data_IF_115344236363
#
_entry.id   IF_115344236363
#
_cell.length_a   1.000
_cell.length_b   1.000
_cell.length_c   1.000
_cell.angle_alpha   90.00
_cell.angle_beta   90.00
_cell.angle_gamma   90.00
#
_symmetry.space_group_name_H-M   'P 1'
#
loop_
_entity.id
_entity.type
_entity.pdbx_description
1 polymer ?
#
# COMPACT_ATOMS: atom_id res chain seq x y z
N UNK A 1 -4.20 5.93 -13.71
CA UNK A 1 -4.64 4.75 -13.63
C UNK A 1 -4.83 3.62 -14.84
N UNK A 2 -5.04 4.35 -15.80
CA UNK A 2 -5.22 3.07 -16.84
C UNK A 2 -4.35 2.42 -17.94
N UNK A 3 -2.96 2.45 -17.33
CA UNK A 3 -1.36 2.17 -18.04
C UNK A 3 -1.49 1.04 -17.11
N UNK A 4 -1.76 0.61 -16.04
CA UNK A 4 -0.42 -0.51 -15.71
C UNK A 4 -1.79 -1.46 -14.65
N UNK A 5 -2.99 -2.00 -14.99
CA UNK A 5 -3.87 -2.64 -14.06
C UNK A 5 -3.16 -2.99 -12.93
N UNK A 6 -3.28 -1.79 -12.32
CA UNK A 6 -3.06 -1.88 -10.77
C UNK A 6 -4.45 -1.87 -10.20
N UNK A 7 -4.90 -2.52 -9.44
CA UNK A 7 -6.50 -2.56 -8.37
C UNK A 7 -6.48 -1.63 -7.49
N UNK A 8 -5.00 -1.85 -6.65
CA UNK A 8 -4.72 -1.15 -5.41
C UNK A 8 -3.69 -0.21 -5.46
N UNK A 9 -3.84 0.75 -4.65
CA UNK A 9 -2.48 1.44 -4.61
C UNK A 9 -2.52 2.20 -3.12
N UNK A 10 -1.28 2.06 -2.50
CA UNK A 10 -0.95 2.77 -1.05
C UNK A 10 -0.13 3.99 -1.16
N UNK A 11 -0.32 4.92 -0.92
CA UNK A 11 0.48 5.99 -1.12
C UNK A 11 0.95 6.50 0.50
N UNK A 12 2.01 7.43 0.52
CA UNK A 12 2.60 8.18 1.44
C UNK A 12 2.96 9.16 0.68
N UNK A 13 3.42 10.35 1.57
CA UNK A 13 3.82 11.91 1.49
C UNK A 13 2.54 12.34 1.06
N UNK A 14 1.34 12.01 0.93
CA UNK A 14 0.13 12.51 0.20
C UNK A 14 -0.17 14.21 0.08
N UNK A 15 0.74 14.71 1.13
CA UNK A 15 0.64 16.15 1.06
C UNK A 15 -0.48 16.81 0.82
N UNK A 16 -1.98 15.82 1.21
CA UNK A 16 -2.95 16.94 0.66
C UNK A 16 -3.58 16.92 1.91
N UNK A 17 -4.66 17.72 1.87
CA UNK A 17 -5.47 18.35 2.71
C UNK A 17 -7.01 17.54 2.61
N UNK A 18 -7.91 17.25 3.43
CA UNK A 18 -9.06 16.49 3.39
C UNK A 18 -9.76 16.97 2.30
N UNK A 19 -9.66 18.86 2.08
CA UNK A 19 -10.34 19.27 0.68
C UNK A 19 -9.77 18.50 -0.42
N UNK A 20 -8.17 18.97 -0.72
CA UNK A 20 -7.61 18.83 -1.81
C UNK A 20 -7.75 16.86 -2.11
N UNK A 21 -7.87 16.18 -1.16
CA UNK A 21 -8.13 14.73 -1.69
C UNK A 21 -9.70 14.44 -2.34
N UNK A 22 -10.61 15.55 -2.06
CA UNK A 22 -11.99 15.28 -2.44
C UNK A 22 -11.89 15.82 -3.68
N UNK A 23 -11.33 17.14 -3.89
CA UNK A 23 -11.33 17.34 -5.38
C UNK A 23 -10.44 16.32 -6.13
N UNK A 24 -9.58 15.94 -5.75
CA UNK A 24 -9.02 14.90 -6.42
C UNK A 24 -9.59 13.34 -6.93
N UNK A 25 -10.32 12.95 -5.87
CA UNK A 25 -10.98 12.08 -6.28
C UNK A 25 -12.44 12.43 -7.19
N UNK A 26 -12.74 13.48 -6.90
CA UNK A 26 -13.67 13.61 -8.29
C UNK A 26 -13.41 14.06 -9.40
N UNK A 27 -11.86 14.82 -9.72
CA UNK A 27 -11.45 15.24 -10.85
C UNK A 27 -10.72 14.41 -11.78
N UNK A 28 -10.28 13.61 -11.13
CA UNK A 28 -9.63 12.23 -11.66
C UNK A 28 -10.83 10.98 -11.97
N UNK A 29 -12.00 10.86 -10.91
CA UNK A 29 -12.70 9.61 -10.96
C UNK A 29 -12.27 8.71 -10.63
N UNK A 30 -11.82 9.11 -9.36
CA UNK A 30 -11.29 7.23 -8.54
C UNK A 30 -12.05 7.66 -6.99
N UNK A 31 -12.11 6.64 -6.46
CA UNK A 31 -12.18 6.16 -5.37
C UNK A 31 -11.18 6.23 -4.25
N UNK A 32 -10.93 6.74 -3.17
CA UNK A 32 -9.78 6.36 -2.28
C UNK A 32 -9.79 7.11 -0.72
N UNK A 33 -8.98 6.10 0.23
CA UNK A 33 -9.37 6.44 1.34
C UNK A 33 -8.21 6.97 1.98
N UNK A 34 -8.14 8.17 2.57
CA UNK A 34 -6.93 8.68 3.21
C UNK A 34 -6.92 9.21 4.59
N UNK A 35 -5.79 9.25 5.37
CA UNK A 35 -5.69 9.82 6.59
C UNK A 35 -4.76 11.17 6.28
N UNK A 36 -4.75 12.17 7.33
CA UNK A 36 -4.15 13.27 7.35
C UNK A 36 -3.74 13.39 8.62
N UNK A 37 -2.42 14.34 8.82
CA UNK A 37 -1.91 14.52 9.85
C UNK A 37 -2.44 16.11 9.74
N UNK A 38 -3.02 16.28 11.45
CA UNK A 38 -3.41 17.54 12.06
C UNK A 38 -2.24 18.33 12.22
N UNK A 39 -1.06 18.27 12.13
CA UNK A 39 0.19 19.25 12.32
C UNK A 39 0.21 20.33 11.04
N UNK A 40 -0.49 19.64 9.59
CA UNK A 40 -0.22 20.47 8.43
C UNK A 40 1.04 20.58 8.41
N UNK A 41 1.45 20.66 6.67
CA UNK A 41 2.77 20.24 6.80
C UNK A 41 3.44 19.84 5.72
N UNK A 42 4.39 20.02 4.93
CA UNK A 42 5.21 19.23 4.03
C UNK A 42 5.44 17.42 4.32
N UNK A 43 6.04 16.91 4.04
CA UNK A 43 6.13 15.51 4.39
C UNK A 43 4.87 14.66 5.28
N UNK A 44 3.96 14.68 4.79
CA UNK A 44 2.85 14.03 5.68
C UNK A 44 1.60 13.25 4.74
N UNK A 45 1.16 12.49 5.56
CA UNK A 45 -0.59 11.81 4.64
C UNK A 45 0.08 10.28 4.01
N UNK A 46 -1.46 9.65 4.19
CA UNK A 46 -1.30 8.51 3.79
C UNK A 46 -2.53 8.40 3.03
N UNK A 47 -2.68 7.34 2.17
CA UNK A 47 -4.06 6.98 1.29
C UNK A 47 -3.93 5.39 0.70
N UNK A 48 -5.23 4.93 0.40
CA UNK A 48 -5.33 3.52 -0.05
C UNK A 48 -6.23 3.75 -1.00
N UNK A 49 -6.25 4.11 -2.11
CA UNK A 49 -7.12 3.85 -4.01
C UNK A 49 -7.03 2.61 -3.97
N UNK A 50 -8.34 2.33 -4.28
CA UNK A 50 -8.93 0.57 -4.65
C UNK A 50 -9.74 0.91 -5.85
N UNK A 51 -9.83 0.35 -6.99
CA UNK A 51 -10.42 -0.35 -7.88
C UNK A 51 -12.11 -0.78 -7.65
N UNK A 52 -13.44 0.51 -8.01
CA UNK A 52 -14.48 0.16 -8.24
C UNK A 52 -14.78 -1.32 -8.08
N UNK A 53 -13.66 -2.21 -8.92
CA UNK A 53 -14.15 -3.61 -8.66
C UNK A 53 -13.29 -4.33 -7.60
N UNK A 54 -12.91 -3.69 -6.66
CA UNK A 54 -12.40 -4.11 -5.35
C UNK A 54 -13.21 -3.54 -4.09
N UNK A 55 -13.59 -1.96 -4.50
CA UNK A 55 -14.04 -1.08 -3.19
C UNK A 55 -15.59 -1.34 -2.71
N UNK A 56 -16.21 -2.62 -3.19
CA UNK A 56 -17.38 -3.45 -2.77
C UNK A 56 -16.86 -3.87 -1.47
N UNK A 57 -15.86 -4.49 -1.97
CA UNK A 57 -15.52 -5.30 -0.22
C UNK A 57 -14.55 -4.72 0.55
N UNK A 58 -14.62 -3.33 0.70
CA UNK A 58 -13.74 -2.55 1.77
C UNK A 58 -15.15 -2.62 2.74
N UNK A 59 -15.16 -2.70 4.15
CA UNK A 59 -16.09 -2.66 4.88
C UNK A 59 -15.75 -1.58 6.62
N UNK A 60 -14.69 -1.59 6.42
CA UNK A 60 -14.11 -0.09 7.13
C UNK A 60 -12.93 0.00 6.74
N UNK A 61 -12.65 1.43 7.07
CA UNK A 61 -11.36 2.09 6.72
C UNK A 61 -10.55 3.04 8.44
N UNK A 62 -9.58 2.85 8.52
CA UNK A 62 -9.09 3.77 9.65
C UNK A 62 -7.77 4.15 9.54
N UNK A 63 -7.53 5.36 9.91
CA UNK A 63 -6.71 6.23 9.55
C UNK A 63 -5.83 6.31 11.17
N UNK A 64 -4.47 6.56 10.85
CA UNK A 64 -4.12 7.25 12.34
C UNK A 64 -2.67 8.24 11.95
N UNK A 65 -3.31 9.52 12.52
CA UNK A 65 -2.01 10.59 12.27
C UNK A 65 -1.65 11.12 11.20
N UNK A 66 -2.10 10.09 9.90
CA UNK A 66 -1.62 10.54 8.57
C UNK A 66 -0.45 9.62 8.35
N UNK A 67 -0.38 8.80 8.99
CA UNK A 67 1.18 8.01 9.13
C UNK A 67 0.50 6.16 8.93
N UNK A 68 -0.40 5.73 9.35
CA UNK A 68 -1.24 4.56 8.84
C UNK A 68 -2.39 4.68 8.53
N UNK A 69 -2.45 3.92 7.36
CA UNK A 69 -4.17 4.08 7.04
C UNK A 69 -4.74 2.42 6.90
N UNK A 70 -5.37 2.04 7.42
CA UNK A 70 -5.85 -0.08 6.98
C UNK A 70 -7.33 0.05 6.67
N UNK A 71 -7.45 -0.43 5.63
CA UNK A 71 -8.82 -1.42 5.56
C UNK A 71 -9.15 -2.28 5.53
N UNK A 72 -10.48 -2.91 6.37
CA UNK A 72 -10.99 -4.39 6.12
C UNK A 72 -11.83 -4.56 4.99
N UNK A 73 -11.09 -5.62 3.74
CA UNK A 73 -11.97 -6.54 2.95
C UNK A 73 -12.24 -7.39 3.21
N UNK A 74 -13.76 -8.02 3.21
CA UNK A 74 -14.04 -9.09 3.40
C UNK A 74 -14.52 -9.23 2.19
N UNK A 75 -14.18 -10.88 1.55
CA UNK A 75 -13.96 -11.48 0.79
C UNK A 75 -15.04 -12.81 0.53
N UNK A 76 -16.11 -13.28 -0.41
CA UNK A 76 -17.26 -14.02 -0.74
C UNK A 76 -16.92 -15.47 0.13
N UNK A 77 -15.92 -15.98 0.34
CA UNK A 77 -15.09 -17.24 0.98
C UNK A 77 -14.66 -16.92 2.39
N UNK A 78 -15.60 -16.05 3.04
CA UNK A 78 -14.82 -15.36 4.48
C UNK A 78 -13.63 -15.08 4.72
N UNK A 79 -12.81 -14.76 3.84
CA UNK A 79 -11.16 -14.44 3.88
C UNK A 79 -11.38 -13.17 4.02
N UNK A 80 -11.18 -12.67 5.33
CA UNK A 80 -11.09 -10.79 5.39
C UNK A 80 -9.39 -11.10 5.74
N UNK A 81 -9.45 -9.58 4.70
CA UNK A 81 -8.32 -9.22 4.24
C UNK A 81 -7.67 -7.51 5.20
N UNK A 82 -6.95 -7.80 6.08
CA UNK A 82 -6.15 -5.78 6.35
C UNK A 82 -5.60 -5.80 5.48
N UNK A 83 -5.75 -4.44 4.23
CA UNK A 83 -4.80 -4.12 3.97
C UNK A 83 -4.07 -2.98 4.99
N UNK A 84 -2.97 -2.61 4.96
CA UNK A 84 -2.55 -1.76 5.88
C UNK A 84 -1.06 -0.73 4.81
N UNK A 85 -1.42 0.50 4.82
CA UNK A 85 -0.30 1.26 4.00
C UNK A 85 0.26 2.09 5.72
N UNK A 86 1.33 2.13 5.59
CA UNK A 86 2.22 2.68 6.08
C UNK A 86 3.36 3.67 5.90
N UNK A 87 3.62 5.03 6.98
CA UNK A 87 4.72 5.93 6.24
C UNK A 87 4.85 5.96 7.61
N UNK A 88 6.48 5.64 7.62
CA UNK A 88 7.50 5.66 9.24
C UNK A 88 8.50 6.62 8.71
N UNK A 89 8.39 7.67 9.83
CA UNK A 89 9.46 9.18 10.17
C UNK A 89 10.87 8.75 9.63
N UNK A 90 12.03 9.00 8.66
CA UNK A 90 13.53 8.67 9.22
C UNK A 90 13.65 9.38 10.31
N UNK A 91 13.07 10.48 10.73
CA UNK A 91 14.15 11.67 11.75
C UNK A 91 13.65 11.20 12.95
N UNK A 92 15.46 10.01 13.37
CA UNK A 92 15.56 9.72 14.83
C UNK A 92 15.26 10.29 16.04
N UNK A 93 15.45 11.98 15.73
CA UNK A 93 14.80 13.03 17.03
C UNK A 93 13.28 12.72 17.76
N UNK A 94 12.31 12.00 16.64
CA UNK A 94 11.74 11.64 17.13
C UNK A 94 11.50 10.18 17.45
N UNK A 95 12.35 9.86 17.76
CA UNK A 95 11.99 8.63 18.52
C UNK A 95 11.06 7.70 19.09
N UNK A 96 10.36 8.43 20.24
CA UNK A 96 9.19 8.02 21.08
C UNK A 96 7.69 7.92 19.72
N UNK A 97 7.79 9.22 19.24
CA UNK A 97 6.56 8.70 18.01
C UNK A 97 6.73 7.81 17.09
N UNK A 98 8.01 7.56 16.85
CA UNK A 98 8.27 5.86 15.61
C UNK A 98 8.00 4.82 17.06
N UNK A 99 8.50 4.62 18.02
CA UNK A 99 7.91 4.00 19.08
C UNK A 99 6.58 3.66 18.95
N UNK A 100 5.62 4.53 19.84
CA UNK A 100 4.39 4.59 19.54
C UNK A 100 3.50 4.16 18.23
N UNK A 101 4.41 4.74 17.05
CA UNK A 101 3.66 4.25 15.92
C UNK A 101 3.84 2.40 15.40
N UNK A 102 4.75 2.18 15.65
CA UNK A 102 5.33 0.83 15.96
C UNK A 102 4.23 -0.28 16.73
N UNK A 103 4.26 -0.01 18.12
CA UNK A 103 2.70 -0.27 18.62
C UNK A 103 2.01 -0.37 18.42
N UNK A 104 1.61 0.91 17.49
CA UNK A 104 0.14 1.39 17.44
C UNK A 104 0.02 -0.03 16.24
N UNK A 105 1.30 -0.26 15.15
CA UNK A 105 0.90 -1.11 13.65
C UNK A 105 1.06 -2.83 14.64
N UNK A 106 1.43 -2.65 15.55
CA UNK A 106 1.47 -3.97 15.92
C UNK A 106 0.57 -4.62 16.58
N UNK A 107 -0.74 -3.50 17.52
CA UNK A 107 -1.85 -3.55 17.87
C UNK A 107 -2.45 -3.73 16.92
N UNK A 108 -2.56 -3.54 15.71
CA UNK A 108 -3.85 -3.72 14.61
C UNK A 108 -3.66 -4.59 13.75
N UNK A 109 -2.12 -5.59 13.87
CA UNK A 109 -1.78 -6.72 13.52
C UNK A 109 -2.14 -7.32 14.29
N UNK A 110 -1.80 -7.56 15.63
CA UNK A 110 -2.50 -8.65 16.67
C UNK A 110 -3.95 -8.72 16.43
N UNK A 111 -4.95 -7.25 16.30
CA UNK A 111 -6.52 -7.42 16.27
C UNK A 111 -6.70 -8.20 14.93
N UNK A 112 -6.18 -7.81 13.79
CA UNK A 112 -6.15 -8.94 12.83
C UNK A 112 -6.15 -10.31 12.60
N UNK A 113 -5.12 -10.45 13.46
CA UNK A 113 -4.86 -11.80 13.53
C UNK A 113 -6.11 -12.63 14.84
N UNK A 114 -6.11 -12.00 15.83
CA UNK A 114 -7.60 -12.30 16.68
C UNK A 114 -8.71 -12.72 15.97
N UNK A 115 -8.73 -11.80 14.71
CA UNK A 115 -10.41 -11.56 14.01
C UNK A 115 -10.04 -12.57 12.61
N UNK A 116 -8.93 -13.52 12.74
CA UNK A 116 -8.28 -14.53 11.93
C UNK A 116 -8.44 -13.74 10.58
N UNK A 117 -8.09 -12.71 10.38
CA UNK A 117 -7.59 -11.62 8.72
C UNK A 117 -6.36 -11.92 8.14
N UNK A 118 -6.47 -12.24 7.12
CA UNK A 118 -4.90 -12.52 6.39
C UNK A 118 -4.60 -11.25 6.45
N UNK A 119 -3.48 -10.31 6.42
CA UNK A 119 -3.12 -9.30 6.33
C UNK A 119 -1.89 -8.75 5.02
N UNK A 120 -2.10 -7.62 4.88
CA UNK A 120 -0.80 -6.95 3.50
C UNK A 120 -0.74 -5.82 4.34
N UNK A 121 0.95 -5.91 4.52
CA UNK A 121 1.31 -4.29 5.10
C UNK A 121 2.40 -3.53 3.86
N UNK A 122 2.02 -2.85 3.64
CA UNK A 122 2.56 -1.83 2.82
C UNK A 122 3.19 -0.63 3.03
N UNK A 123 4.05 0.09 2.26
CA UNK A 123 4.55 1.34 2.56
C UNK A 123 5.90 1.65 2.06
N UNK A 124 5.97 3.12 3.05
CA UNK A 124 7.64 3.56 3.33
C UNK A 124 7.37 3.26 4.80
N UNK A 125 8.72 1.70 5.08
CA UNK A 125 8.87 2.10 6.64
C UNK A 125 10.18 2.79 6.56
N UNK A 126 11.01 2.93 5.82
CA UNK A 126 11.92 4.35 5.97
C UNK A 126 13.31 3.62 7.27
N UNK A 127 13.44 2.33 6.88
CA UNK A 127 14.27 1.57 7.24
C UNK A 127 14.98 0.62 6.56
N UNK A 128 16.04 0.64 6.20
CA UNK A 128 17.29 -0.27 5.39
C UNK A 128 16.91 -1.81 5.88
N UNK A 129 16.19 -3.07 5.64
CA UNK A 129 15.99 -4.19 6.16
C UNK A 129 16.78 -4.74 5.90
N UNK A 130 18.47 -4.61 6.05
CA UNK A 130 19.39 -6.07 6.17
C UNK A 130 18.44 -7.36 7.13
N UNK A 131 17.79 -7.20 8.40
CA UNK A 131 17.71 -8.01 8.87
C UNK A 131 16.60 -8.85 8.93
N UNK A 132 16.38 -8.56 7.86
CA UNK A 132 15.25 -9.42 7.31
C UNK A 132 14.81 -9.65 5.96
N UNK A 133 15.87 -10.50 5.73
CA UNK A 133 15.17 -11.04 3.68
C UNK A 133 14.16 -11.94 3.96
N UNK A 134 13.12 -10.52 3.71
CA UNK A 134 11.72 -10.98 3.78
C UNK A 134 11.44 -11.35 2.60
N UNK A 135 11.12 -12.91 1.85
CA UNK A 135 10.58 -13.22 0.97
C UNK A 135 10.25 -12.89 -0.54
N UNK A 136 11.15 -12.22 -1.02
CA UNK A 136 10.79 -11.29 -2.58
C UNK A 136 11.59 -12.15 -3.01
N UNK A 137 10.57 -12.80 -4.56
CA UNK A 137 11.20 -13.86 -5.43
C UNK A 137 12.62 -13.61 -5.98
N UNK A 138 13.04 -12.00 -5.90
CA UNK A 138 13.55 -11.37 -6.36
C UNK A 138 14.33 -11.21 -5.36
N UNK A 139 16.05 -11.49 -5.06
CA UNK A 139 16.47 -11.37 -4.16
C UNK A 139 18.19 -10.48 -4.87
N UNK A 140 17.85 -9.95 -5.82
CA UNK A 140 19.09 -8.97 -6.08
C UNK A 140 19.08 -8.14 -5.08
N UNK A 141 20.54 -7.62 -4.48
CA UNK A 141 20.96 -7.09 -3.96
C UNK A 141 20.93 -5.51 -4.01
N UNK A 142 20.80 -5.49 -5.60
CA UNK A 142 20.53 -3.99 -6.49
C UNK A 142 19.46 -2.80 -6.51
N UNK A 143 17.97 -4.07 -6.44
CA UNK A 143 16.70 -3.30 -6.25
C UNK A 143 16.48 -2.41 -5.11
N UNK A 144 16.70 -1.34 -5.99
CA UNK A 144 16.74 0.29 -4.90
C UNK A 144 15.21 0.47 -5.17
N UNK A 145 14.28 0.60 -3.89
CA UNK A 145 13.06 1.65 -3.56
C UNK A 145 13.45 3.21 -3.69
N UNK A 146 14.43 4.11 -3.31
CA UNK A 146 14.62 5.06 -2.89
C UNK A 146 15.90 5.44 -3.30
N UNK A 147 16.10 6.75 -4.18
CA UNK A 147 17.18 7.23 -4.92
C UNK A 147 17.49 8.56 -4.63
N UNK A 148 18.49 9.28 -3.65
CA UNK A 148 18.90 10.59 -3.13
C UNK A 148 18.89 11.24 -4.03
N UNK A 149 18.39 12.83 -4.33
CA UNK A 149 18.71 13.98 -5.24
C UNK A 149 19.66 14.35 -5.70
N UNK A 150 20.89 14.12 -4.98
CA UNK A 150 21.63 14.57 -4.49
C UNK A 150 22.81 13.71 -5.38
N UNK A 151 23.03 12.40 -6.48
CA UNK A 151 23.74 11.62 -6.96
C UNK A 151 24.59 10.69 -5.79
N UNK A 152 24.22 10.91 -4.55
CA UNK A 152 24.99 10.54 -3.78
C UNK A 152 25.08 8.78 -3.83
N UNK A 153 26.11 7.66 -3.86
CA UNK A 153 26.14 6.15 -3.69
C UNK A 153 24.85 5.40 -2.81
N UNK A 154 24.23 6.52 -1.60
CA UNK A 154 23.17 6.37 -1.02
C UNK A 154 21.92 5.38 -1.18
N UNK A 155 22.34 4.96 -2.12
CA UNK A 155 20.68 4.50 -3.06
C UNK A 155 19.98 3.14 -1.43
N UNK A 156 18.84 3.39 -1.50
CA UNK A 156 18.58 2.17 -0.53
C UNK A 156 16.84 1.53 -0.99
N UNK A 157 16.85 0.15 -0.04
CA UNK A 157 15.58 -0.62 0.05
C UNK A 157 14.80 0.38 1.02
N UNK A 158 13.61 0.49 1.12
CA UNK A 158 13.32 1.26 2.37
C UNK A 158 11.46 1.27 2.21
N UNK A 159 10.71 1.41 0.40
CA UNK A 159 9.71 0.53 0.70
C UNK A 159 9.34 -0.85 0.36
N UNK A 160 8.22 -1.19 1.08
CA UNK A 160 7.86 -2.57 1.62
C UNK A 160 6.65 -2.94 1.06
N UNK A 161 6.56 -4.64 0.87
CA UNK A 161 4.77 -5.23 0.86
C UNK A 161 5.35 -6.54 1.92
N UNK A 162 5.11 -6.38 2.71
CA UNK A 162 4.68 -7.58 3.34
C UNK A 162 3.35 -8.22 3.45
N UNK A 163 3.25 -10.02 3.46
CA UNK A 163 1.62 -10.37 3.34
C UNK A 163 2.03 -11.52 4.25
N UNK A 164 0.81 -11.81 4.90
CA UNK A 164 1.20 -13.57 5.53
C UNK A 164 1.29 -14.52 4.49
N UNK A 165 1.66 -15.56 5.20
CA UNK A 165 1.92 -16.38 4.35
C UNK A 165 0.62 -17.46 3.56
N UNK A 166 -0.39 -17.22 3.60
CA UNK A 166 -1.65 -17.42 3.01
C UNK A 166 -1.81 -16.65 1.46
N UNK A 167 -1.21 -15.27 1.45
CA UNK A 167 -0.82 -14.49 0.91
C UNK A 167 -0.23 -14.51 -0.29
N UNK A 168 0.72 -14.78 0.64
CA UNK A 168 2.05 -15.16 -0.72
C UNK A 168 2.02 -16.40 -1.63
N UNK A 169 1.65 -17.58 -0.83
CA UNK A 169 1.25 -18.69 -1.60
C UNK A 169 0.55 -18.51 -2.56
N UNK A 170 -0.08 -17.30 -2.87
CA UNK A 170 -0.52 -16.69 -3.89
C UNK A 170 -0.16 -15.82 -5.01
N UNK A 171 1.13 -14.95 -4.95
CA UNK A 171 1.81 -14.28 -5.49
C UNK A 171 2.58 -14.85 -6.87
N UNK A 172 1.94 -14.23 -7.84
CA UNK A 172 2.37 -14.53 -9.39
C UNK A 172 3.66 -14.00 -9.62
N UNK A 173 3.75 -12.15 -9.28
CA UNK A 173 4.76 -11.33 -9.36
C UNK A 173 5.24 -10.31 -8.15
N UNK A 174 6.61 -9.67 -7.93
CA UNK A 174 6.72 -9.06 -7.45
C UNK A 174 7.86 -8.17 -8.04
N UNK A 175 7.60 -6.82 -8.16
CA UNK A 175 8.75 -6.01 -9.15
C UNK A 175 9.03 -4.57 -8.16
N UNK A 176 9.73 -3.97 -9.07
CA UNK A 176 10.58 -2.57 -8.57
C UNK A 176 10.21 -1.89 -9.91
N UNK A 177 9.10 -1.17 -9.56
CA UNK A 177 9.31 0.33 -11.35
C UNK A 177 9.49 0.84 -11.01
N UNK A 178 10.64 2.01 -12.11
CA UNK A 178 10.79 3.18 -11.81
C UNK A 178 9.33 4.32 -12.32
N UNK A 179 9.53 5.21 -11.75
CA UNK A 179 8.40 6.45 -11.64
C UNK A 179 8.39 7.21 -12.72
N UNK A 180 7.94 6.82 -14.10
CA UNK A 180 8.22 8.01 -14.98
C UNK A 180 7.18 8.98 -15.05
N UNK A 181 6.02 8.66 -14.33
CA UNK A 181 4.87 9.70 -14.63
C UNK A 181 4.68 10.48 -13.41
N UNK A 182 5.47 11.04 -12.16
CA UNK A 182 6.17 11.68 -11.49
C UNK A 182 7.49 12.10 -11.26
N UNK A 183 7.46 13.43 -10.10
CA UNK A 183 8.65 13.75 -10.10
C UNK A 183 8.80 13.01 -8.46
N UNK A 184 9.23 12.14 -8.34
CA UNK A 184 9.85 11.21 -7.05
C UNK A 184 10.84 10.65 -6.99
N UNK A 185 11.73 10.60 -5.47
CA UNK A 185 12.82 9.87 -5.51
C UNK A 185 12.75 8.87 -4.87
N UNK A 186 11.49 7.89 -5.43
CA UNK A 186 11.07 6.68 -4.65
C UNK A 186 10.61 5.99 -6.38
N UNK A 187 11.34 4.28 -5.97
CA UNK A 187 10.97 3.95 -6.86
C UNK A 187 9.15 2.89 -6.59
N UNK A 188 8.73 2.17 -7.20
CA UNK A 188 6.98 2.16 -6.93
C UNK A 188 7.62 0.19 -6.55
N UNK A 189 7.48 -0.71 -5.47
CA UNK A 189 6.97 -2.20 -5.19
C UNK A 189 5.46 -2.20 -5.46
N UNK A 190 5.54 -3.02 -6.43
CA UNK A 190 4.34 -4.01 -7.01
C UNK A 190 4.17 -5.49 -6.41
N UNK A 191 2.74 -6.15 -6.24
CA UNK A 191 2.86 -6.94 -6.14
C UNK A 191 1.35 -7.68 -6.55
N UNK A 192 1.49 -8.59 -7.22
CA UNK A 192 0.53 -9.19 -7.93
C UNK A 192 -0.08 -10.95 -7.23
N UNK A 193 -0.95 -10.88 -7.09
CA UNK A 193 -1.98 -11.91 -6.71
C UNK A 193 -2.87 -12.53 -7.46
N UNK A 194 -2.86 -13.62 -7.37
CA UNK A 194 -4.24 -14.74 -7.42
C UNK A 194 -5.07 -14.51 -7.11
N UNK A 195 -6.42 -13.44 -7.45
CA UNK A 195 -7.22 -14.17 -7.17
C UNK A 195 -8.13 -14.75 -6.73
N UNK A 196 -8.47 -16.12 -7.61
CA UNK A 196 -9.05 -17.13 -7.45
C UNK A 196 -9.62 -17.77 -6.44
N UNK A 197 -8.30 -17.43 -4.94
CA UNK A 197 -8.56 -18.01 -3.84
C UNK A 197 -8.71 -16.99 -2.67
N UNK A 198 -9.03 -15.65 -3.02
CA UNK A 198 -10.13 -14.23 -2.42
C UNK A 198 -11.27 -14.67 -2.72
N UNK A 199 -11.42 -14.65 -4.14
CA UNK A 199 -12.91 -13.98 -4.12
C UNK A 199 -13.61 -15.53 -4.69
N UNK A 200 -13.09 -16.52 -4.94
CA UNK A 200 -13.68 -17.89 -4.94
C UNK A 200 -14.55 -18.32 -6.60
N UNK A 201 -15.10 -19.00 -6.62
CA UNK A 201 -16.13 -19.34 -7.64
C UNK A 201 -17.33 -18.24 -7.65
N UNK A 202 -17.60 -17.33 -7.64
CA UNK A 202 -18.99 -16.95 -7.53
C UNK A 202 -19.43 -17.11 -9.02
N UNK A 203 -21.13 -16.83 -8.78
CA UNK A 203 -21.87 -17.73 -9.61
C UNK A 203 -21.74 -16.56 -11.04
N UNK A 204 -21.88 -17.56 -11.88
CA UNK A 204 -21.67 -17.45 -13.65
C UNK A 204 -22.27 -16.53 -14.06
N UNK A 205 -23.09 -15.86 -13.32
CA UNK A 205 -24.01 -13.99 -14.29
C UNK A 205 -22.91 -13.12 -14.15
N UNK A 206 -22.48 -12.31 -13.16
CA UNK A 206 -21.76 -11.01 -12.94
C UNK A 206 -19.94 -11.52 -13.23
N UNK A 207 -19.49 -12.76 -13.03
CA UNK A 207 -18.52 -12.79 -13.35
C UNK A 207 -17.88 -12.94 -15.49
N UNK A 208 -18.94 -13.15 -16.03
CA UNK A 208 -18.65 -13.41 -17.13
C UNK A 208 -18.32 -12.16 -17.97
N UNK A 209 -18.80 -10.70 -17.48
CA UNK A 209 -18.67 -9.22 -17.48
C UNK A 209 -17.47 -8.74 -16.67
N UNK A 210 -17.34 -9.62 -15.82
CA UNK A 210 -15.72 -8.71 -14.37
C UNK A 210 -14.29 -9.98 -15.02
N UNK A 211 -14.79 -11.23 -15.54
CA UNK A 211 -13.57 -11.80 -15.69
C UNK A 211 -12.68 -11.92 -17.20
N UNK A 212 -13.75 -10.75 -18.31
CA UNK A 212 -12.42 -10.43 -19.61
C UNK A 212 -11.39 -9.72 -19.35
N UNK A 213 -11.24 -9.23 -18.32
CA UNK A 213 -10.16 -8.82 -17.67
C UNK A 213 -9.38 -9.47 -16.50
N UNK A 214 -8.26 -9.63 -17.05
CA UNK A 214 -7.81 -10.91 -16.42
C UNK A 214 -7.22 -10.65 -14.70
N UNK A 215 -7.69 -11.84 -13.67
CA UNK A 215 -7.98 -11.59 -12.14
C UNK A 215 -6.42 -11.59 -11.14
N UNK A 216 -5.85 -10.64 -11.79
CA UNK A 216 -4.41 -10.07 -11.08
C UNK A 216 -4.65 -9.04 -9.75
N UNK A 217 -4.88 -8.78 -8.97
CA UNK A 217 -4.70 -7.59 -7.77
C UNK A 217 -3.18 -7.41 -7.89
N UNK A 218 -2.92 -6.02 -8.24
CA UNK A 218 -1.75 -5.77 -8.10
C UNK A 218 -1.54 -4.87 -6.74
N UNK A 219 -1.00 -4.48 -6.38
CA UNK A 219 -0.99 -3.75 -4.67
C UNK A 219 0.37 -3.47 -5.32
N UNK A 220 0.41 -1.54 -5.19
CA UNK A 220 1.36 -0.54 -5.34
C UNK A 220 1.76 0.07 -4.21
N UNK A 221 2.87 0.34 -4.05
CA UNK A 221 3.53 1.51 -3.04
C UNK A 221 3.99 2.28 -3.52
N UNK A 222 3.34 3.64 -3.41
CA UNK A 222 3.72 5.25 -3.91
C UNK A 222 4.05 6.03 -2.73
N UNK A 223 5.10 6.89 -2.60
CA UNK A 223 5.23 8.02 -2.46
C UNK A 223 4.75 9.36 -3.16
N UNK A 224 3.68 10.20 -3.03
CA UNK A 224 3.89 11.28 -4.08
C UNK A 224 4.65 12.74 -3.71
N UNK A 225 5.42 13.20 -4.03
CA UNK A 225 5.34 14.53 -3.56
C UNK A 225 4.99 15.55 -4.59
N UNK A 226 4.14 16.25 -4.57
CA UNK A 226 3.48 17.27 -5.58
C UNK A 226 4.47 18.14 -5.92
N UNK A 227 5.05 18.77 -6.66
CA UNK A 227 6.14 19.82 -7.34
C UNK A 227 4.69 21.37 -6.51
N UNK A 228 4.85 22.56 -6.57
CA UNK A 228 4.40 23.71 -6.34
C UNK A 228 4.76 23.93 -7.71
#
# INVERSE_FOLDING_TARGET
MKNNDIDIYGLAETNLSYRQSKIWQHQFGFHGYFDYSQQGGKGQGVGIIVSDKYDIFVHKAVGHKGRVIYLDLNFSQKKNVRLIQVYINANKKERTRIEELYQYIKNIIDDAKNKNMEIIIMGDFNIENTCWHSFLIDDDKNIYTYIPPNDSNEKSRIDYIWASLPILGQSLNSTVIENDHFTTNHNTVTLSLDTQLFIGTLTKVWIKKMMNSHGIISVLVWIMKLKD
#
